data_IF_860458760190
#
_entry.id   IF_860458760190
#
_cell.length_a   1.000
_cell.length_b   1.000
_cell.length_c   1.000
_cell.angle_alpha   90.00
_cell.angle_beta   90.00
_cell.angle_gamma   90.00
#
_symmetry.space_group_name_H-M   'P 1'
#
loop_
_entity.id
_entity.type
_entity.pdbx_description
1 polymer ?
#
# COMPACT_ATOMS: atom_id res chain seq x y z
N UNK A 1 -16.93 -11.78 -1.71
CA UNK A 1 -16.55 -10.23 -1.09
C UNK A 1 -15.23 -10.19 -0.97
N UNK A 2 -15.02 -8.59 -1.30
CA UNK A 2 -13.56 -7.72 -1.49
C UNK A 2 -13.66 -7.33 -0.55
N UNK A 3 -12.65 -6.37 -0.21
CA UNK A 3 -12.78 -4.57 0.65
C UNK A 3 -12.35 -3.72 -0.47
N UNK A 4 -12.62 -2.66 -0.17
CA UNK A 4 -12.06 -1.43 -0.75
C UNK A 4 -10.53 -1.31 -0.01
N UNK A 5 -9.83 0.05 -1.32
CA UNK A 5 -8.97 0.49 -0.63
C UNK A 5 -9.03 1.71 0.62
N UNK A 6 -10.21 2.52 0.99
CA UNK A 6 -10.66 3.10 1.63
C UNK A 6 -10.69 1.94 3.19
N UNK A 7 -11.35 1.04 2.91
CA UNK A 7 -11.88 0.36 4.53
C UNK A 7 -10.78 -0.31 4.67
N UNK A 8 -10.18 -0.69 4.01
CA UNK A 8 -8.40 -1.10 4.20
C UNK A 8 -7.77 -0.05 5.04
N UNK A 9 -7.78 0.86 4.77
CA UNK A 9 -7.06 2.08 5.58
C UNK A 9 -7.82 2.33 6.52
N UNK A 10 -8.97 2.38 7.06
CA UNK A 10 -9.70 3.02 7.61
C UNK A 10 -9.50 2.02 8.94
N UNK A 11 -9.40 0.66 8.59
CA UNK A 11 -9.15 -0.65 9.67
C UNK A 11 -7.51 -0.14 10.19
N UNK A 12 -6.40 -0.23 9.17
CA UNK A 12 -5.31 0.19 9.69
C UNK A 12 -5.04 1.66 10.29
N UNK A 13 -5.55 2.52 10.34
CA UNK A 13 -5.47 3.49 11.13
C UNK A 13 -6.50 3.48 12.68
N UNK A 14 -7.88 2.46 12.60
CA UNK A 14 -8.63 1.99 13.77
C UNK A 14 -7.53 1.19 14.88
N UNK A 15 -6.86 0.17 14.07
CA UNK A 15 -6.02 -0.55 14.59
C UNK A 15 -4.32 -0.04 15.34
N UNK A 16 -4.30 1.27 14.84
CA UNK A 16 -2.68 1.81 15.04
C UNK A 16 -1.52 1.67 14.49
N UNK A 17 -2.08 0.73 13.37
CA UNK A 17 -0.62 -0.32 12.98
C UNK A 17 0.46 0.81 12.86
N UNK A 18 1.53 0.58 12.31
CA UNK A 18 2.88 1.58 11.98
C UNK A 18 2.99 1.60 10.16
N UNK A 19 2.44 0.60 9.66
CA UNK A 19 2.30 0.78 7.82
C UNK A 19 0.77 -0.18 7.50
N UNK A 20 0.75 0.03 6.53
CA UNK A 20 -0.73 -0.66 5.08
C UNK A 20 0.27 -1.08 4.33
N UNK A 21 0.40 -2.28 4.03
CA UNK A 21 0.32 -2.62 2.48
C UNK A 21 -0.77 -3.12 1.61
N UNK A 22 -0.84 -2.14 1.03
CA UNK A 22 -1.97 -2.50 -0.12
C UNK A 22 -2.29 -3.93 -1.31
N UNK A 23 -2.85 -5.29 -1.30
CA UNK A 23 -2.23 -6.19 -2.46
C UNK A 23 -3.66 -6.71 -2.70
N UNK A 24 -3.60 -8.05 -3.32
CA UNK A 24 -4.84 -8.43 -3.98
C UNK A 24 -5.86 -7.45 -4.81
N UNK A 25 -5.56 -6.92 -5.60
CA UNK A 25 -6.25 -6.30 -6.93
C UNK A 25 -6.64 -6.76 -7.86
N UNK A 26 -7.92 -6.35 -8.22
CA UNK A 26 -8.62 -6.61 -9.57
C UNK A 26 -7.78 -6.48 -10.49
N UNK A 27 -7.71 -7.45 -11.70
CA UNK A 27 -6.66 -7.35 -13.10
C UNK A 27 -7.44 -5.95 -13.45
N UNK A 28 -8.50 -5.28 -13.23
CA UNK A 28 -9.20 -4.40 -14.08
C UNK A 28 -8.26 -3.27 -13.73
N UNK A 29 -7.73 -2.73 -12.62
CA UNK A 29 -6.91 -1.69 -12.24
C UNK A 29 -5.66 -2.09 -13.02
N UNK A 30 -5.17 -1.82 -13.75
CA UNK A 30 -4.26 -1.44 -14.75
C UNK A 30 -3.74 -0.25 -15.30
N UNK A 31 -2.53 -0.17 -15.46
CA UNK A 31 -1.67 1.75 -15.51
C UNK A 31 -1.94 1.48 -17.24
N UNK A 32 -3.06 2.80 -17.38
CA UNK A 32 -3.64 3.30 -18.31
C UNK A 32 -4.82 2.71 -18.56
N UNK A 33 -5.65 2.96 -17.76
CA UNK A 33 -7.10 2.76 -17.50
C UNK A 33 -7.63 4.08 -16.80
N UNK A 34 -8.52 4.21 -16.95
CA UNK A 34 -9.21 5.63 -16.31
C UNK A 34 -9.12 5.57 -14.78
N UNK A 35 -8.94 4.55 -13.73
CA UNK A 35 -8.47 4.24 -12.78
C UNK A 35 -7.73 3.48 -12.50
N UNK A 36 -6.14 3.90 -12.09
CA UNK A 36 -5.23 3.27 -11.98
C UNK A 36 -4.66 2.42 -10.48
N UNK A 37 -3.69 2.30 -10.56
CA UNK A 37 -3.40 1.67 -9.17
C UNK A 37 -2.85 2.96 -8.24
N UNK A 38 -2.48 3.61 -9.18
CA UNK A 38 -2.03 5.00 -8.32
C UNK A 38 -3.04 5.58 -7.34
N UNK A 39 -4.35 5.98 -8.33
CA UNK A 39 -5.73 6.16 -7.96
C UNK A 39 -6.11 5.71 -6.53
N UNK A 40 -6.23 4.46 -6.57
CA UNK A 40 -5.98 3.47 -5.25
C UNK A 40 -5.29 3.39 -4.31
N UNK A 41 -3.83 3.91 -4.67
CA UNK A 41 -3.01 3.95 -3.10
C UNK A 41 -3.25 5.21 -2.92
N UNK A 42 -3.56 6.29 -4.04
CA UNK A 42 -4.15 8.03 -3.12
C UNK A 42 -5.17 7.74 -2.38
N UNK A 43 -6.48 7.04 -2.88
CA UNK A 43 -7.63 7.26 -1.77
C UNK A 43 -7.05 6.24 -0.35
N UNK A 44 -6.31 5.26 -0.66
CA UNK A 44 -5.62 4.72 0.84
C UNK A 44 -5.04 5.86 1.62
N UNK A 45 -4.04 6.24 1.16
CA UNK A 45 -3.21 7.34 1.72
C UNK A 45 -3.84 8.59 2.17
N UNK A 46 -5.31 8.94 1.60
CA UNK A 46 -5.90 9.48 1.74
C UNK A 46 -6.74 9.40 3.62
N UNK A 47 -6.69 8.57 3.66
CA UNK A 47 -7.03 8.30 5.43
C UNK A 47 -5.79 7.55 6.33
N UNK A 48 -4.89 6.91 5.57
CA UNK A 48 -4.27 6.60 6.07
C UNK A 48 -2.62 6.94 5.68
N UNK A 49 -1.90 7.80 5.80
CA UNK A 49 -0.53 8.05 4.67
C UNK A 49 -0.01 6.75 5.01
N UNK A 50 0.44 6.36 5.63
CA UNK A 50 1.91 5.20 5.87
C UNK A 50 1.07 3.99 5.08
N UNK A 51 0.81 4.18 4.09
CA UNK A 51 -0.19 2.88 3.36
C UNK A 51 1.43 2.72 1.64
N UNK A 52 1.54 1.47 1.73
CA UNK A 52 2.42 1.56 0.23
C UNK A 52 1.57 0.38 -0.60
N UNK A 53 1.72 0.41 -1.87
CA UNK A 53 1.26 -0.52 -2.66
C UNK A 53 2.17 -1.93 -2.90
N UNK A 54 1.75 -2.95 -2.50
CA UNK A 54 2.57 -4.35 -2.62
C UNK A 54 2.68 -4.17 -4.63
N UNK A 55 3.79 -4.90 -4.33
CA UNK A 55 3.80 -5.49 -6.07
C UNK A 55 4.62 -6.95 -5.95
N UNK A 56 4.53 -7.75 -6.90
CA UNK A 56 5.67 -8.56 -6.96
C UNK A 56 6.89 -9.09 -6.52
N UNK A 57 7.04 -9.52 -5.52
CA UNK A 57 8.97 -9.73 -4.55
C UNK A 57 8.66 -8.43 -4.12
N UNK A 58 8.35 -7.83 -3.93
CA UNK A 58 8.09 -6.46 -2.38
C UNK A 58 8.68 -7.23 -1.22
N UNK A 59 9.97 -7.27 -1.02
CA UNK A 59 10.41 -7.41 0.78
C UNK A 59 10.09 -5.69 1.74
N UNK A 60 9.78 -6.09 2.74
CA UNK A 60 9.19 -4.98 3.94
C UNK A 60 10.73 -5.27 4.95
N UNK A 61 11.32 -4.21 5.15
CA UNK A 61 12.08 -4.49 6.46
C UNK A 61 11.19 -3.47 7.14
N UNK A 62 11.21 -4.74 8.58
CA UNK A 62 10.38 -4.47 9.97
C UNK A 62 11.53 -3.73 10.22
N UNK A 63 11.30 -2.06 11.23
CA UNK A 63 12.69 -1.54 12.35
C UNK A 63 11.23 -1.11 13.34
N UNK A 64 11.86 -1.33 14.69
CA UNK A 64 10.96 -0.86 15.66
C UNK A 64 11.26 0.35 16.06
N UNK A 65 10.28 1.33 15.17
CA UNK A 65 10.51 2.91 15.61
C UNK A 65 10.59 3.36 13.91
N UNK A 66 9.48 4.44 14.09
CA UNK A 66 9.14 5.26 12.71
C UNK A 66 10.08 5.06 11.13
N UNK A 67 9.71 4.72 10.53
CA UNK A 67 9.58 4.02 8.72
C UNK A 67 10.25 5.16 8.23
N UNK A 68 11.89 5.28 8.10
CA UNK A 68 12.90 5.86 6.98
C UNK A 68 12.28 5.09 5.32
N UNK A 69 11.98 4.66 4.76
CA UNK A 69 12.47 3.87 3.51
C UNK A 69 14.03 4.35 2.76
N UNK A 70 14.26 3.12 3.13
CA UNK A 70 15.68 3.37 2.31
C UNK A 70 15.32 2.43 1.33
N UNK A 71 15.42 2.68 -0.22
CA UNK A 71 14.95 2.40 -1.00
C UNK A 71 16.48 1.19 -1.24
N UNK A 72 16.52 0.03 -1.15
CA UNK A 72 17.43 -0.85 -1.29
C UNK A 72 17.72 -0.62 -3.14
N UNK A 73 18.55 -0.34 -3.32
CA UNK A 73 19.08 -0.19 -4.59
C UNK A 73 20.29 -2.11 -4.73
N UNK A 74 19.79 -2.69 -5.59
CA UNK A 74 20.15 -4.14 -6.19
C UNK A 74 21.44 -4.26 -5.66
N UNK A 75 21.36 -5.98 -5.72
CA UNK A 75 22.52 -6.77 -6.75
C UNK A 75 22.36 -8.58 -6.95
N UNK A 76 22.88 -9.02 -7.83
CA UNK A 76 23.52 -8.28 -9.15
C UNK A 76 22.09 -9.30 -10.28
#
# INVERSE_FOLDING_TARGET
LHSTTTMAAQVALAAGVGRLALTHFSPRYIPGQAIGPDDLLAEARAIFPSTIMARDFLVLELTAGSDGIRSGTTPP
#
